data_IF_574107438685
#
_entry.id   IF_574107438685
#
_cell.length_a   1.000
_cell.length_b   1.000
_cell.length_c   1.000
_cell.angle_alpha   90.00
_cell.angle_beta   90.00
_cell.angle_gamma   90.00
#
_symmetry.space_group_name_H-M   'P 1'
#
loop_
_entity.id
_entity.type
_entity.pdbx_description
1 polymer ?
#
# COMPACT_ATOMS: atom_id res chain seq x y z
N UNK A 1 2.75 9.47 -16.18
CA UNK A 1 2.77 9.52 -14.52
C UNK A 1 2.32 8.06 -13.94
N UNK A 2 2.85 7.40 -13.06
CA UNK A 2 2.77 6.20 -12.73
C UNK A 2 2.78 6.43 -11.10
N UNK A 3 1.74 5.88 -10.38
CA UNK A 3 1.39 5.66 -9.12
C UNK A 3 1.60 4.28 -8.27
N UNK A 4 1.85 4.28 -7.06
CA UNK A 4 1.95 3.18 -6.85
C UNK A 4 2.47 2.73 -5.22
N UNK A 5 2.10 1.25 -4.64
CA UNK A 5 2.12 0.93 -3.08
C UNK A 5 3.01 -0.11 -2.68
N UNK A 6 3.42 0.35 -1.97
CA UNK A 6 4.81 -0.44 -1.22
C UNK A 6 5.72 0.15 -2.22
N UNK A 7 6.22 0.75 -3.23
CA UNK A 7 6.89 0.80 -4.22
C UNK A 7 6.37 -0.41 -5.50
N UNK A 8 5.59 -1.11 -5.63
CA UNK A 8 5.11 -2.06 -6.57
C UNK A 8 4.00 -1.22 -7.58
N UNK A 9 4.27 -0.45 -9.04
CA UNK A 9 2.98 -0.37 -9.91
C UNK A 9 2.44 -0.99 -10.48
N UNK A 10 1.18 -1.44 -10.11
CA UNK A 10 0.04 -2.30 -10.48
C UNK A 10 0.38 -2.30 -12.14
N UNK A 11 0.28 -3.44 -12.55
CA UNK A 11 -0.13 -3.62 -13.93
C UNK A 11 -0.77 -4.26 -14.08
N UNK A 12 -1.66 -3.67 -14.96
CA UNK A 12 -3.41 -4.91 -15.17
C UNK A 12 -3.03 -5.98 -16.12
N UNK A 13 -3.13 -7.18 -15.42
CA UNK A 13 -2.87 -8.63 -16.27
C UNK A 13 -3.86 -8.33 -17.28
N UNK A 14 -3.89 -9.40 -18.84
CA UNK A 14 -4.76 -9.92 -19.71
C UNK A 14 -5.61 -10.59 -19.37
N UNK A 15 -5.40 -11.50 -18.63
CA UNK A 15 -6.46 -12.28 -18.09
C UNK A 15 -6.71 -11.68 -16.61
N UNK A 16 -8.23 -11.65 -16.27
CA UNK A 16 -8.51 -11.62 -14.78
C UNK A 16 -7.65 -12.15 -13.65
N UNK A 17 -7.73 -11.73 -12.85
CA UNK A 17 -7.05 -11.93 -11.47
C UNK A 17 -7.80 -13.60 -10.91
N UNK A 18 -9.27 -13.02 -11.29
CA UNK A 18 -10.12 -14.40 -10.39
C UNK A 18 -10.11 -15.47 -11.61
N UNK A 19 -9.82 -15.24 -12.70
CA UNK A 19 -9.80 -16.11 -13.59
C UNK A 19 -8.45 -16.79 -13.61
N UNK A 20 -7.69 -15.96 -13.40
CA UNK A 20 -6.08 -16.99 -13.26
C UNK A 20 -6.36 -17.78 -11.91
N UNK A 21 -6.86 -17.39 -10.90
CA UNK A 21 -6.90 -17.65 -9.74
C UNK A 21 -7.82 -19.34 -9.44
N UNK A 22 -9.07 -19.04 -10.58
CA UNK A 22 -9.57 -20.31 -10.10
C UNK A 22 -9.20 -21.35 -11.20
N UNK A 23 -8.94 -20.82 -12.27
CA UNK A 23 -8.47 -21.79 -13.40
C UNK A 23 -6.89 -22.34 -12.98
N UNK A 24 -6.28 -21.53 -12.14
CA UNK A 24 -4.82 -21.91 -11.91
C UNK A 24 -3.80 -21.64 -13.29
N UNK A 25 -3.90 -20.37 -13.84
CA UNK A 25 -3.42 -19.85 -14.82
C UNK A 25 -1.95 -19.23 -14.23
N UNK A 26 -0.70 -20.11 -14.41
CA UNK A 26 0.45 -19.66 -14.36
C UNK A 26 1.02 -18.09 -15.13
N UNK A 27 1.70 -17.07 -14.53
CA UNK A 27 2.35 -16.35 -15.26
C UNK A 27 1.17 -14.63 -15.34
N UNK A 28 0.05 -14.64 -14.39
CA UNK A 28 -0.59 -13.76 -14.25
C UNK A 28 -0.36 -12.61 -13.37
N UNK A 29 -0.48 -13.28 -12.55
CA UNK A 29 0.22 -12.24 -10.80
C UNK A 29 1.10 -13.14 -10.18
N UNK A 30 1.71 -12.27 -8.96
CA UNK A 30 2.42 -13.42 -8.21
C UNK A 30 1.90 -13.33 -6.80
N UNK A 31 1.90 -13.39 -5.93
CA UNK A 31 1.39 -13.83 -4.05
C UNK A 31 2.52 -12.84 -3.72
N UNK A 32 3.47 -12.06 -3.92
CA UNK A 32 4.60 -11.55 -3.01
C UNK A 32 4.29 -9.92 -3.30
N UNK A 33 3.04 -9.69 -2.74
CA UNK A 33 3.19 -8.25 -2.39
C UNK A 33 3.29 -8.10 -1.07
N UNK A 34 3.86 -7.06 -0.63
CA UNK A 34 4.73 -6.91 0.85
C UNK A 34 3.97 -6.09 1.27
N UNK A 35 4.01 -6.80 2.63
CA UNK A 35 2.81 -6.41 3.51
C UNK A 35 3.67 -5.13 4.41
N UNK A 36 4.70 -4.47 3.85
CA UNK A 36 5.37 -3.05 4.77
C UNK A 36 6.39 -3.27 3.28
N UNK A 37 6.52 -1.20 3.14
CA UNK A 37 7.24 -0.92 2.09
C UNK A 37 8.90 -1.45 2.65
N UNK A 38 9.62 -2.07 1.16
CA UNK A 38 10.64 -2.46 1.14
C UNK A 38 11.85 -1.51 1.74
N UNK A 39 11.63 -0.12 1.96
CA UNK A 39 12.49 0.54 2.38
C UNK A 39 11.90 1.47 3.12
N UNK A 40 12.42 2.00 4.10
CA UNK A 40 11.82 2.70 4.94
C UNK A 40 13.11 4.10 5.00
N UNK A 41 11.90 5.09 4.96
CA UNK A 41 12.60 6.67 4.88
C UNK A 41 11.64 7.35 5.88
N UNK A 42 12.04 8.25 5.90
CA UNK A 42 11.06 9.58 6.45
C UNK A 42 10.06 9.82 5.19
N UNK A 43 8.64 9.14 5.57
CA UNK A 43 8.25 9.05 4.42
C UNK A 43 7.52 10.49 3.78
N UNK A 44 7.17 11.27 4.56
CA UNK A 44 6.72 12.64 4.35
C UNK A 44 7.43 13.83 3.91
N UNK A 45 8.94 13.59 4.66
CA UNK A 45 9.75 14.62 4.27
C UNK A 45 10.89 14.53 3.89
N UNK A 46 11.31 12.87 3.99
CA UNK A 46 12.42 12.38 3.24
C UNK A 46 12.36 11.72 2.22
N UNK A 47 10.98 11.52 1.82
CA UNK A 47 10.96 10.97 0.33
C UNK A 47 11.51 11.25 -1.39
N UNK A 48 12.25 10.44 -1.64
CA UNK A 48 13.35 10.63 -2.59
C UNK A 48 12.43 11.42 -3.52
N UNK A 49 12.64 12.33 -4.30
CA UNK A 49 11.55 13.32 -5.18
C UNK A 49 12.23 13.93 -6.22
N UNK A 50 13.70 13.55 -6.19
CA UNK A 50 14.53 14.19 -7.70
C UNK A 50 14.75 13.00 -8.87
N UNK A 51 14.63 13.55 -9.90
CA UNK A 51 15.05 12.67 -10.83
C UNK A 51 16.58 12.82 -11.34
N UNK A 52 17.31 11.78 -11.04
CA UNK A 52 17.02 10.30 -11.28
C UNK A 52 16.85 9.39 -9.70
N UNK A 53 16.64 10.05 -8.76
CA UNK A 53 16.69 9.45 -7.86
C UNK A 53 15.41 9.30 -6.64
N UNK A 54 14.20 8.98 -7.60
CA UNK A 54 12.66 8.72 -7.40
C UNK A 54 12.76 7.04 -6.54
N UNK A 55 12.16 7.09 -5.68
CA UNK A 55 11.68 5.35 -5.63
C UNK A 55 11.70 4.30 -6.32
N UNK A 56 11.53 4.78 -7.96
CA UNK A 56 12.49 3.53 -8.27
C UNK A 56 10.95 2.38 -8.09
N UNK A 57 10.03 2.76 -8.46
CA UNK A 57 8.77 1.89 -8.36
C UNK A 57 9.15 0.56 -9.48
N UNK A 58 8.52 -0.90 -8.77
CA UNK A 58 8.72 -1.66 -9.63
C UNK A 58 7.58 -2.06 -10.49
N UNK A 59 7.21 -2.05 -11.59
CA UNK A 59 5.90 -2.33 -12.35
C UNK A 59 5.95 -4.06 -12.38
N UNK A 60 4.47 -4.23 -11.53
CA UNK A 60 4.30 -5.63 -11.15
C UNK A 60 2.76 -5.99 -10.98
N UNK A 61 2.40 -7.26 -11.29
CA UNK A 61 0.81 -7.15 -10.66
C UNK A 61 1.13 -8.36 -9.49
N UNK A 62 1.66 -7.80 -8.17
CA UNK A 62 1.12 -8.54 -7.33
C UNK A 62 0.25 -8.51 -6.55
N UNK A 63 -0.20 -9.92 -5.54
CA UNK A 63 -1.33 -9.87 -4.82
C UNK A 63 -0.57 -10.38 -3.57
N UNK A 64 -1.86 -9.73 -2.90
CA UNK A 64 -1.26 -10.46 -1.17
C UNK A 64 -2.57 -11.31 -0.81
N UNK A 65 -2.45 -12.76 -0.39
CA UNK A 65 -3.45 -13.81 -0.45
C UNK A 65 -3.58 -13.96 1.07
N UNK A 66 -4.96 -13.80 1.50
CA UNK A 66 -4.87 -13.85 2.97
C UNK A 66 -6.17 -15.44 3.41
N UNK A 67 -6.48 -15.53 4.40
CA UNK A 67 -6.58 -16.66 5.21
C UNK A 67 -7.65 -16.26 5.31
N UNK A 68 -8.77 -17.21 4.95
CA UNK A 68 -10.63 -17.01 5.46
C UNK A 68 -10.87 -16.68 6.98
N UNK A 69 -11.20 -15.77 7.19
CA UNK A 69 -11.35 -14.87 9.11
C UNK A 69 -10.21 -14.23 9.39
N UNK A 70 -9.12 -14.14 8.68
CA UNK A 70 -7.75 -12.91 9.12
C UNK A 70 -8.49 -11.84 9.44
N UNK A 71 -7.86 -11.54 10.36
CA UNK A 71 -7.88 -9.80 11.49
C UNK A 71 -7.23 -9.01 10.45
N UNK A 72 -7.58 -8.10 10.08
CA UNK A 72 -6.03 -7.58 9.26
C UNK A 72 -6.23 -5.99 9.28
N UNK A 73 -5.36 -4.71 9.91
CA UNK A 73 -4.85 -3.65 10.15
C UNK A 73 -4.13 -3.47 8.75
N UNK A 74 -4.87 -2.32 8.11
CA UNK A 74 -4.08 -1.74 7.28
C UNK A 74 -3.72 -0.01 8.28
N UNK A 75 -2.47 0.03 7.38
CA UNK A 75 -1.79 1.39 8.03
C UNK A 75 -1.14 1.87 6.45
N UNK A 76 -2.05 3.08 5.99
CA UNK A 76 -1.81 3.63 4.45
C UNK A 76 -1.15 5.20 4.89
N UNK A 77 0.04 4.96 4.74
CA UNK A 77 0.88 5.96 4.63
C UNK A 77 1.15 6.86 3.06
N UNK A 78 0.87 8.26 3.19
CA UNK A 78 0.79 8.88 2.21
C UNK A 78 2.56 9.19 2.13
N UNK A 79 3.10 9.90 0.65
CA UNK A 79 4.43 10.10 0.38
C UNK A 79 4.42 11.25 0.48
N UNK A 80 6.14 12.01 0.38
CA UNK A 80 6.31 13.37 -0.04
C UNK A 80 6.77 13.06 -1.36
N UNK A 81 7.04 12.35 -2.32
CA UNK A 81 7.70 11.65 -3.13
C UNK A 81 7.49 12.69 -4.94
N UNK A 82 6.23 13.39 -4.30
CA UNK A 82 5.86 14.30 -5.44
C UNK A 82 5.47 15.72 -4.54
N UNK A 83 4.57 15.57 -4.39
CA UNK A 83 3.82 16.04 -2.82
C UNK A 83 2.98 15.56 -2.34
N UNK A 84 2.54 16.10 -0.64
CA UNK A 84 1.30 14.69 -0.29
C UNK A 84 0.33 15.49 -0.47
N UNK A 85 -0.88 14.53 -0.96
CA UNK A 85 -1.78 14.45 -0.86
C UNK A 85 -2.75 13.78 -0.19
N UNK A 86 -4.11 13.95 -0.47
CA UNK A 86 -5.31 13.05 0.01
C UNK A 86 -5.98 12.33 -0.99
N UNK A 87 -5.23 10.83 -0.72
CA UNK A 87 -5.82 9.48 -1.73
C UNK A 87 -7.10 8.76 -1.36
N UNK A 88 -7.85 9.04 -1.46
CA UNK A 88 -9.22 7.89 -1.11
C UNK A 88 -9.01 7.03 -1.83
N UNK A 89 -8.78 6.28 -0.57
CA UNK A 89 -8.51 4.17 -0.93
C UNK A 89 -9.83 3.64 -0.48
N UNK A 90 -9.98 3.04 -1.39
CA UNK A 90 -11.50 2.05 -1.38
C UNK A 90 -11.31 0.48 -1.67
N UNK A 91 -11.72 -0.39 -0.71
CA UNK A 91 -11.26 -1.81 -0.75
C UNK A 91 -12.91 -2.11 -1.04
N UNK A 92 -12.54 -3.12 -1.98
CA UNK A 92 -13.40 -4.02 -2.87
C UNK A 92 -14.43 -5.05 -1.79
N UNK A 93 -15.44 -5.58 -1.95
CA UNK A 93 -16.07 -6.29 -0.67
C UNK A 93 -15.67 -6.39 0.77
N UNK A 94 -15.35 -5.22 0.89
CA UNK A 94 -15.42 -5.16 2.52
C UNK A 94 -15.77 -3.77 3.01
N UNK A 95 -16.44 -3.66 3.66
CA UNK A 95 -16.68 -2.47 4.66
C UNK A 95 -15.70 -2.50 5.95
N UNK A 96 -15.00 -1.42 6.30
CA UNK A 96 -13.74 -1.67 7.70
C UNK A 96 -13.85 -0.25 8.35
N UNK A 97 -13.57 -0.39 9.26
CA UNK A 97 -13.36 0.75 10.57
C UNK A 97 -11.84 1.51 10.23
N UNK A 98 -12.05 2.71 10.03
CA UNK A 98 -11.04 3.68 10.47
C UNK A 98 -11.18 3.82 11.84
N UNK A 99 -9.70 3.19 12.48
CA UNK A 99 -9.37 3.27 13.88
C UNK A 99 -8.43 4.22 14.40
N UNK A 100 -8.00 4.79 13.25
CA UNK A 100 -6.93 6.24 13.47
C UNK A 100 -6.83 6.95 12.26
N UNK A 101 -6.43 8.46 12.50
CA UNK A 101 -5.87 9.10 11.04
C UNK A 101 -4.85 9.98 11.50
N UNK A 102 -3.84 10.35 10.93
CA UNK A 102 -3.09 11.83 11.47
C UNK A 102 -1.88 12.34 10.51
N UNK A 103 -1.33 13.22 10.46
CA UNK A 103 -0.05 13.68 9.47
C UNK A 103 1.40 13.09 10.23
N UNK A 104 2.25 12.99 9.13
CA UNK A 104 3.71 12.54 9.15
C UNK A 104 3.65 11.38 9.05
N UNK A 105 4.65 10.98 9.59
CA UNK A 105 5.04 9.04 9.62
C UNK A 105 3.90 8.22 10.68
N UNK A 106 3.61 7.65 10.19
CA UNK A 106 2.97 6.75 11.24
C UNK A 106 3.79 6.16 12.15
N UNK A 107 3.84 5.89 13.64
CA UNK A 107 4.38 5.89 14.73
C UNK A 107 3.61 4.65 15.26
N UNK A 108 4.23 2.83 15.55
CA UNK A 108 3.24 2.37 16.76
C UNK A 108 3.53 2.58 18.00
N UNK A 109 4.13 3.46 18.39
CA UNK A 109 4.05 3.79 19.85
C UNK A 109 3.32 5.29 20.08
N UNK A 110 2.31 5.05 21.08
CA UNK A 110 1.33 6.40 20.57
C UNK A 110 1.48 7.67 21.12
N UNK A 111 2.71 7.19 22.19
CA UNK A 111 3.13 8.63 22.73
C UNK A 111 4.16 9.37 21.88
N UNK A 112 4.85 9.19 21.11
CA UNK A 112 4.97 9.19 20.19
C UNK A 112 4.11 9.77 18.64
N UNK A 113 3.29 9.16 18.81
CA UNK A 113 2.04 9.24 17.45
C UNK A 113 1.38 10.82 17.19
N UNK A 114 1.70 11.09 16.02
CA UNK A 114 0.86 12.44 15.87
C UNK A 114 -0.39 11.93 14.88
N UNK A 115 -0.68 10.80 15.30
CA UNK A 115 -1.94 10.39 14.45
C UNK A 115 -3.20 9.85 15.54
N UNK A 116 -4.15 10.33 15.39
CA UNK A 116 -5.41 10.39 16.31
C UNK A 116 -6.09 8.82 16.59
N UNK A 117 -6.18 7.70 17.66
CA UNK A 117 -6.40 6.91 17.94
C UNK A 117 -7.78 7.41 18.20
N UNK A 118 -9.29 6.50 17.04
CA UNK A 118 -10.38 6.71 17.77
C UNK A 118 -10.90 5.30 18.34
N UNK A 119 -11.70 6.16 19.72
CA UNK A 119 -12.37 5.20 20.75
C UNK A 119 -13.38 4.01 19.34
N UNK A 120 -12.85 2.37 19.37
CA UNK A 120 -13.35 1.18 18.74
C UNK A 120 -14.99 0.87 19.75
#
# INVERSE_FOLDING_TARGET
MAASMNNISFIRPRVSLLEAYYKKINGYYTEDFPGVPLKFYDFVNGAPNNIPFDTQSTNGTRIKVLEYGSRVQLILQDTGTVTTENHPIHLHGYNFYVVGYGTGNYNPRPQYSTWSILPT
#
